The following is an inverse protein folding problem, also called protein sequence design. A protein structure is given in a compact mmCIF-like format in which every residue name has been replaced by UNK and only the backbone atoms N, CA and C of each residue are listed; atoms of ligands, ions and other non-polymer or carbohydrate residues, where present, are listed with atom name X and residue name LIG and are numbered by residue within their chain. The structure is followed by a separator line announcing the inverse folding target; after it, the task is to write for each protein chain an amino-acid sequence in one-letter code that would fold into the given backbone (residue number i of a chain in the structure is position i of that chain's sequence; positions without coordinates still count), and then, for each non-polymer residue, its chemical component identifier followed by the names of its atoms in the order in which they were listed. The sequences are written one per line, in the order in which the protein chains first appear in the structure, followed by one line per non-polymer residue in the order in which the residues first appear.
data_IF_768276950434
#
_entry.id   IF_768276950434
#
_cell.length_a   1.000
_cell.length_b   1.000
_cell.length_c   1.000
_cell.angle_alpha   90.00
_cell.angle_beta   90.00
_cell.angle_gamma   90.00
#
_symmetry.space_group_name_H-M   'P 1'
#
loop_
_entity.id
_entity.type
_entity.pdbx_description
1 polymer ?
#
# COMPACT_ATOMS: atom_id res chain seq x y z
N UNK A 1 29.03 7.35 -7.88
CA UNK A 1 27.93 8.15 -7.07
C UNK A 1 27.31 6.61 -6.36
N UNK A 2 27.87 6.75 -5.02
CA UNK A 2 27.23 6.11 -3.96
C UNK A 2 25.35 5.85 -3.90
N UNK A 3 25.01 5.59 -5.09
CA UNK A 3 23.80 4.76 -5.30
C UNK A 3 22.33 4.25 -4.09
N UNK A 4 23.03 4.13 -2.75
CA UNK A 4 22.46 3.92 -1.51
C UNK A 4 21.33 4.76 -1.18
N UNK A 5 19.77 3.99 -0.94
CA UNK A 5 18.80 5.34 -0.34
C UNK A 5 18.87 4.88 0.99
N UNK A 6 19.61 5.59 1.98
CA UNK A 6 19.77 5.57 3.20
C UNK A 6 18.76 6.56 4.36
N UNK A 7 18.35 7.71 3.63
CA UNK A 7 17.63 8.39 4.29
C UNK A 7 16.30 7.91 3.73
N UNK A 8 15.07 8.07 4.08
CA UNK A 8 13.93 7.88 3.65
C UNK A 8 12.68 8.16 4.47
N UNK A 9 12.25 9.23 3.39
CA UNK A 9 10.73 9.81 3.87
C UNK A 9 9.53 9.18 3.60
N UNK A 10 8.66 9.07 4.39
CA UNK A 10 7.46 8.76 4.74
C UNK A 10 6.28 9.69 5.10
N UNK A 11 5.36 10.03 4.22
CA UNK A 11 4.28 10.88 4.36
C UNK A 11 2.63 10.06 4.76
N UNK A 12 2.33 10.38 5.99
CA UNK A 12 1.47 9.68 6.35
C UNK A 12 1.91 8.33 6.91
N UNK A 13 1.37 8.47 8.61
CA UNK A 13 1.89 7.31 9.49
C UNK A 13 0.54 6.29 9.85
N UNK A 14 -0.34 6.43 8.77
CA UNK A 14 -1.37 5.23 8.81
C UNK A 14 -0.79 3.64 8.97
N UNK A 15 -1.85 2.89 8.22
CA UNK A 15 -1.89 1.51 8.52
C UNK A 15 -0.18 1.42 7.68
N UNK A 16 -0.39 1.77 6.33
CA UNK A 16 0.45 1.51 5.12
C UNK A 16 1.90 2.24 5.65
N UNK A 17 2.10 3.71 5.86
CA UNK A 17 2.96 4.38 6.57
C UNK A 17 3.61 3.91 7.27
N UNK A 18 2.99 3.64 8.52
CA UNK A 18 3.59 2.82 9.51
C UNK A 18 4.48 2.03 9.40
N UNK A 19 3.90 0.89 8.39
CA UNK A 19 4.46 -0.54 7.97
C UNK A 19 5.61 -0.24 6.99
N UNK A 20 5.89 0.83 6.45
CA UNK A 20 6.60 1.29 5.15
C UNK A 20 8.15 2.16 6.26
N UNK A 21 7.30 2.82 7.36
CA UNK A 21 8.76 3.47 7.72
C UNK A 21 9.12 2.13 8.49
N UNK A 22 8.20 1.13 9.42
CA UNK A 22 8.97 0.30 10.25
C UNK A 22 10.08 -0.84 9.26
N UNK A 23 9.59 -1.27 7.70
CA UNK A 23 10.70 -1.75 7.17
C UNK A 23 12.06 -1.26 6.71
N UNK A 24 11.70 0.08 6.38
CA UNK A 24 12.92 0.90 6.30
C UNK A 24 14.03 1.03 7.51
N UNK A 25 13.12 1.67 8.54
CA UNK A 25 14.10 1.83 9.84
C UNK A 25 14.80 0.36 10.25
N UNK A 26 14.25 -0.96 9.70
CA UNK A 26 14.93 -2.52 9.91
C UNK A 26 15.95 -2.48 9.44
N UNK A 27 15.84 -2.42 8.28
CA UNK A 27 16.78 -2.06 7.20
C UNK A 27 18.32 -0.80 7.14
N UNK A 28 18.15 -0.65 8.35
CA UNK A 28 18.81 0.86 8.81
C UNK A 28 19.10 1.74 8.09
N UNK A 29 18.16 2.07 7.38
CA UNK A 29 17.85 3.92 7.16
C UNK A 29 17.42 4.37 8.28
N UNK A 30 17.95 5.66 8.02
CA UNK A 30 17.30 6.75 8.58
C UNK A 30 16.11 7.47 7.81
N UNK A 31 14.80 6.85 8.95
CA UNK A 31 13.57 7.32 8.53
C UNK A 31 12.85 8.76 8.89
N UNK A 32 12.05 9.57 8.47
CA UNK A 32 11.47 10.77 8.85
C UNK A 32 10.07 10.31 8.76
N UNK A 33 9.00 10.56 8.65
CA UNK A 33 7.27 10.36 9.01
C UNK A 33 6.86 11.43 9.52
N UNK A 34 6.10 12.19 8.30
CA UNK A 34 5.48 13.45 8.39
C UNK A 34 4.24 12.97 8.29
N UNK A 35 3.60 13.25 9.60
CA UNK A 35 1.79 13.44 9.77
C UNK A 35 1.41 15.03 9.67
N UNK A 36 -0.21 15.42 9.40
CA UNK A 36 -0.93 16.34 8.89
C UNK A 36 -1.05 16.77 10.55
N UNK A 37 -0.90 16.53 11.73
CA UNK A 37 -1.06 17.25 12.69
C UNK A 37 -0.49 16.12 14.08
N UNK A 38 -0.21 16.90 15.15
CA UNK A 38 0.38 15.97 16.39
C UNK A 38 -0.61 14.77 16.88
N UNK A 39 -1.70 15.21 16.46
CA UNK A 39 -2.28 13.41 17.45
C UNK A 39 -1.92 12.66 16.48
N UNK A 40 -2.31 13.46 14.76
CA UNK A 40 -1.78 12.01 14.18
C UNK A 40 -0.41 11.25 14.18
N UNK A 41 0.52 12.25 14.59
CA UNK A 41 1.87 11.72 14.70
C UNK A 41 2.12 10.69 15.70
N UNK A 42 1.47 11.24 16.81
CA UNK A 42 1.42 10.48 18.33
C UNK A 42 0.92 9.02 17.86
N UNK A 43 -0.29 8.71 17.29
CA UNK A 43 -0.98 7.51 17.15
C UNK A 43 -0.12 6.96 16.00
N UNK A 44 0.50 7.62 15.36
CA UNK A 44 1.27 6.65 13.94
C UNK A 44 2.66 6.71 14.66
N UNK A 45 3.27 7.09 15.96
CA UNK A 45 4.29 6.47 16.77
C UNK A 45 3.89 5.29 17.74
N UNK A 46 2.54 5.72 18.28
CA UNK A 46 1.71 4.54 18.94
C UNK A 46 1.66 3.15 17.63
N UNK A 47 1.76 3.22 16.76
CA UNK A 47 1.71 2.23 16.01
C UNK A 47 2.78 1.30 15.52
N UNK A 48 3.69 2.25 15.32
CA UNK A 48 5.02 1.71 15.01
C UNK A 48 5.26 1.02 16.19
N UNK A 49 5.74 1.86 17.40
CA UNK A 49 6.08 1.34 18.95
C UNK A 49 5.34 -0.41 18.96
N UNK A 50 3.88 -0.75 19.21
CA UNK A 50 3.31 -1.72 18.97
C UNK A 50 3.40 -2.80 18.43
N UNK A 51 4.02 -2.44 17.02
CA UNK A 51 4.61 -3.05 16.00
C UNK A 51 5.55 -3.70 16.09
N UNK A 52 6.74 -2.76 16.41
CA UNK A 52 8.22 -3.50 17.03
C UNK A 52 8.17 -4.02 17.94
N UNK A 53 7.40 -3.54 19.45
CA UNK A 53 7.67 -4.80 20.38
C UNK A 53 6.96 -6.10 19.86
N UNK A 54 5.93 -5.85 19.20
CA UNK A 54 5.54 -7.26 18.90
C UNK A 54 6.28 -8.16 18.50
N UNK A 55 7.11 -7.70 17.37
CA UNK A 55 7.52 -8.57 16.53
C UNK A 55 9.53 -8.97 17.48
N UNK A 56 10.04 -7.99 18.15
CA UNK A 56 10.85 -7.75 19.59
C UNK A 56 10.05 -9.57 20.44
N UNK A 57 9.29 -9.29 20.75
CA UNK A 57 8.30 -10.28 21.78
C UNK A 57 8.30 -12.02 21.03
N UNK A 58 8.04 -11.81 19.67
CA UNK A 58 8.06 -12.55 19.12
C UNK A 58 9.73 -13.63 18.16
N UNK A 59 10.40 -12.77 19.01
CA UNK A 59 11.56 -13.04 18.19
C UNK A 59 12.12 -13.05 16.31
N UNK A 60 11.26 -11.97 15.84
CA UNK A 60 11.34 -11.64 14.99
C UNK A 60 11.98 -10.20 14.32
N UNK A 61 12.77 -9.58 15.79
CA UNK A 61 13.85 -8.25 15.74
C UNK A 61 14.79 -8.18 16.97
N UNK A 62 15.79 -8.28 17.24
CA UNK A 62 16.53 -8.11 18.30
C UNK A 62 16.36 -6.82 19.17
N UNK A 63 15.73 -6.02 19.07
CA UNK A 63 15.13 -4.52 19.63
C UNK A 63 14.26 -3.84 19.24
N UNK A 64 13.61 -3.58 19.61
CA UNK A 64 12.24 -2.20 18.99
C UNK A 64 13.27 -1.03 19.32
N UNK A 65 13.92 -0.84 20.19
CA UNK A 65 14.02 0.71 20.76
C UNK A 65 15.51 1.03 19.31
N UNK A 66 15.50 0.17 19.03
CA UNK A 66 17.35 0.52 18.20
C UNK A 66 16.48 1.20 16.85
N UNK A 67 15.44 -0.10 16.50
CA UNK A 67 14.80 0.45 15.28
C UNK A 67 13.96 1.75 15.33
N UNK A 68 13.60 1.73 16.55
CA UNK A 68 12.51 2.80 16.91
C UNK A 68 13.54 4.73 16.78
N UNK A 69 14.87 4.12 17.71
CA UNK A 69 16.00 5.46 17.36
C UNK A 69 15.91 5.72 15.96
N UNK A 70 15.61 4.97 15.09
CA UNK A 70 15.92 5.59 13.48
C UNK A 70 14.71 5.87 12.71
N UNK A 71 13.78 6.07 13.69
CA UNK A 71 12.30 6.84 13.40
C UNK A 71 12.32 8.47 13.84
N UNK A 72 12.08 9.41 13.65
CA UNK A 72 11.02 10.57 13.76
C UNK A 72 9.76 10.72 12.93
N UNK A 73 8.86 10.88 13.67
CA UNK A 73 7.72 11.41 13.78
C UNK A 73 7.46 12.75 13.81
N UNK A 74 6.94 13.29 12.81
CA UNK A 74 7.02 14.88 12.86
C UNK A 74 5.91 15.59 12.39
N UNK A 75 5.70 17.39 12.33
CA UNK A 75 4.34 17.24 11.33
C UNK A 75 4.35 18.37 9.90
N UNK A 76 6.08 18.50 9.76
CA UNK A 76 6.43 19.72 8.92
C UNK A 76 6.83 18.97 8.24
N UNK A 77 6.61 19.15 6.48
CA UNK A 77 7.21 18.32 5.60
C UNK A 77 8.21 19.09 4.65
N UNK A 78 8.66 20.16 5.46
CA UNK A 78 10.16 20.85 5.67
C UNK A 78 11.55 19.52 5.74
N UNK A 79 11.11 18.94 7.08
CA UNK A 79 12.26 17.91 7.27
C UNK A 79 12.33 17.38 6.42
N UNK A 80 11.59 16.75 5.46
CA UNK A 80 12.07 15.86 4.27
C UNK A 80 12.99 16.23 3.25
N UNK A 81 13.72 17.64 3.27
CA UNK A 81 14.32 18.09 2.15
C UNK A 81 15.80 17.58 2.20
N UNK A 82 16.19 16.76 2.93
CA UNK A 82 17.34 15.93 3.14
C UNK A 82 17.19 14.62 2.41
N UNK A 83 15.66 13.90 2.15
CA UNK A 83 15.74 12.55 1.74
C UNK A 83 15.81 11.94 0.31
N UNK A 84 16.42 10.96 0.09
CA UNK A 84 16.94 10.07 -0.52
C UNK A 84 15.88 9.76 -1.68
N UNK A 85 15.13 8.95 -0.76
CA UNK A 85 13.47 8.90 -1.29
C UNK A 85 12.60 9.25 -0.62
N UNK A 86 11.07 9.85 -0.81
CA UNK A 86 10.14 10.24 -0.22
C UNK A 86 8.86 9.28 -0.62
N UNK A 87 8.37 8.41 0.41
CA UNK A 87 7.23 7.41 0.00
C UNK A 87 5.99 8.24 0.62
N UNK A 88 4.91 8.25 -0.74
CA UNK A 88 4.12 9.09 -0.14
C UNK A 88 2.70 7.85 0.39
N UNK A 89 2.16 7.91 1.19
CA UNK A 89 1.27 6.66 1.77
C UNK A 89 0.05 7.47 2.54
N UNK A 90 -0.83 8.93 1.85
CA UNK A 90 -1.61 9.56 2.67
C UNK A 90 -3.16 8.68 2.34
N UNK A 91 -4.36 9.23 2.30
CA UNK A 91 -5.25 8.50 2.14
C UNK A 91 -5.52 8.71 0.26
N UNK A 92 -6.10 7.43 -0.13
CA UNK A 92 -6.29 7.45 -1.58
C UNK A 92 -7.50 8.53 -2.19
N UNK A 93 -6.93 9.96 -2.08
CA UNK A 93 -7.44 11.24 -3.00
C UNK A 93 -6.66 11.86 -3.84
N UNK A 94 -6.62 11.62 -5.18
CA UNK A 94 -6.16 12.15 -6.08
C UNK A 94 -5.71 13.39 -6.47
N UNK A 95 -6.71 14.50 -5.58
CA UNK A 95 -6.51 15.81 -5.62
C UNK A 95 -4.92 16.10 -4.54
N UNK A 96 -5.90 15.50 -3.34
CA UNK A 96 -4.42 15.70 -2.42
C UNK A 96 -3.36 15.07 -2.74
N UNK A 97 -3.07 14.19 -3.30
CA UNK A 97 -1.76 13.54 -3.54
C UNK A 97 -0.99 14.23 -4.27
N UNK A 98 -1.73 14.75 -5.37
CA UNK A 98 -1.11 15.46 -6.46
C UNK A 98 -0.76 17.22 -5.95
N UNK A 99 -1.34 17.25 -4.67
CA UNK A 99 -0.88 18.61 -4.61
C UNK A 99 0.31 18.28 -3.48
N UNK A 100 0.09 17.35 -2.34
CA UNK A 100 1.48 16.94 -1.75
C UNK A 100 2.46 16.86 -2.85
N UNK A 101 2.52 16.45 -3.91
CA UNK A 101 3.41 16.02 -5.10
C UNK A 101 4.24 17.37 -5.54
N UNK A 102 3.28 18.18 -5.52
CA UNK A 102 3.99 19.85 -6.11
C UNK A 102 4.69 20.33 -5.07
N UNK A 103 4.46 19.95 -3.65
CA UNK A 103 5.17 20.70 -2.56
C UNK A 103 6.33 19.54 -2.00
N UNK A 104 6.52 18.38 -2.28
CA UNK A 104 7.64 17.62 -2.13
C UNK A 104 8.76 17.93 -3.06
N UNK A 105 8.28 18.12 -4.48
CA UNK A 105 9.21 18.78 -5.62
C UNK A 105 9.95 20.08 -5.22
N UNK A 106 9.17 20.57 -4.62
CA UNK A 106 9.67 22.56 -4.53
C UNK A 106 10.56 21.58 -2.57
N UNK A 107 10.30 21.16 -1.79
CA UNK A 107 10.73 20.82 -0.57
C UNK A 107 12.31 19.98 -0.59
N UNK A 108 12.05 18.61 -1.51
CA UNK A 108 13.05 17.90 -1.57
C UNK A 108 14.42 18.43 -2.63
N UNK A 109 15.60 18.80 -2.20
CA UNK A 109 16.72 19.72 -2.48
C UNK A 109 17.40 18.78 -3.59
N UNK A 110 17.69 17.37 -3.05
CA UNK A 110 18.44 16.42 -3.91
C UNK A 110 17.92 16.28 -5.77
N UNK A 111 18.08 16.69 -6.08
CA UNK A 111 17.79 16.32 -7.67
C UNK A 111 17.74 14.96 -8.32
N UNK A 112 18.27 13.83 -7.34
CA UNK A 112 18.05 12.37 -7.78
C UNK A 112 17.31 11.68 -6.35
N UNK A 113 16.73 12.65 -5.65
CA UNK A 113 15.95 11.77 -4.91
C UNK A 113 14.56 11.61 -5.91
N UNK A 114 14.25 9.82 -5.37
CA UNK A 114 13.17 9.56 -5.71
C UNK A 114 11.40 9.82 -5.15
N UNK A 115 10.89 10.55 -6.09
CA UNK A 115 9.64 10.70 -5.38
C UNK A 115 8.45 9.21 -5.69
N UNK A 116 8.35 8.99 -4.42
CA UNK A 116 7.71 7.46 -4.48
C UNK A 116 5.96 7.45 -4.01
N UNK A 117 4.99 7.01 -4.51
CA UNK A 117 3.54 6.43 -3.84
C UNK A 117 3.19 5.07 -3.84
N UNK A 118 2.73 5.03 -2.84
CA UNK A 118 2.01 3.56 -2.28
C UNK A 118 0.71 3.47 -2.96
N UNK A 119 0.41 4.53 -3.58
CA UNK A 119 -1.27 4.38 -4.49
C UNK A 119 -1.04 2.58 -5.10
N UNK A 120 -2.63 2.18 -5.26
CA UNK A 120 -3.40 1.53 -5.24
C UNK A 120 -4.06 1.50 -7.12
N UNK A 121 -4.22 2.55 -7.22
CA UNK A 121 -5.03 3.11 -8.13
C UNK A 121 -5.21 4.41 -9.05
N UNK A 122 -4.58 5.16 -8.48
CA UNK A 122 -3.90 6.92 -9.31
C UNK A 122 -3.20 6.28 -9.98
N UNK A 123 -3.04 6.93 -11.39
CA UNK A 123 -1.80 6.68 -12.09
C UNK A 123 -0.93 7.63 -11.78
N UNK A 124 0.57 6.75 -11.63
CA UNK A 124 1.62 7.03 -11.49
C UNK A 124 2.15 8.44 -11.99
N UNK A 125 1.49 8.37 -13.29
CA UNK A 125 1.79 9.60 -14.38
C UNK A 125 1.03 11.04 -14.32
N UNK A 126 0.10 10.90 -13.44
CA UNK A 126 -0.88 12.03 -12.88
C UNK A 126 0.46 12.83 -11.20
N UNK A 127 0.74 11.84 -11.32
CA UNK A 127 1.41 12.40 -10.26
C UNK A 127 2.93 13.03 -10.63
N UNK A 128 3.57 12.02 -12.12
CA UNK A 128 4.89 12.74 -12.31
C UNK A 128 5.10 14.15 -13.00
N UNK A 129 3.52 14.04 -13.62
CA UNK A 129 3.38 15.49 -14.40
C UNK A 129 3.27 16.68 -13.84
N UNK A 130 3.42 16.48 -13.04
CA UNK A 130 2.75 17.96 -11.40
C UNK A 130 4.52 17.92 -11.42
N UNK A 131 5.41 17.39 -11.20
CA UNK A 131 6.70 17.60 -11.11
C UNK A 131 7.68 18.47 -11.75
N UNK A 132 8.79 18.68 -11.38
CA UNK A 132 9.46 19.43 -12.15
C UNK A 132 10.73 18.36 -12.66
N UNK A 133 10.63 16.88 -11.91
CA UNK A 133 11.31 15.56 -12.24
C UNK A 133 10.64 14.10 -12.31
N UNK A 134 9.74 14.42 -13.77
CA UNK A 134 9.16 13.41 -13.60
C UNK A 134 9.72 11.78 -13.42
N UNK A 135 10.82 12.02 -13.96
CA UNK A 135 12.05 11.15 -14.48
C UNK A 135 12.35 10.23 -13.49
N UNK A 136 12.19 10.86 -12.27
CA UNK A 136 12.31 10.57 -10.65
C UNK A 136 11.11 10.01 -9.83
N UNK A 137 9.90 9.93 -11.01
CA UNK A 137 8.55 9.62 -9.71
C UNK A 137 7.92 7.82 -10.00
N UNK A 138 7.58 7.35 -8.67
CA UNK A 138 7.48 5.93 -9.33
C UNK A 138 6.81 5.41 -8.46
N UNK A 139 5.51 4.55 -9.16
CA UNK A 139 4.87 3.71 -7.64
C UNK A 139 5.56 2.84 -7.06
N UNK A 140 5.97 2.90 -5.74
CA UNK A 140 6.10 1.83 -4.93
C UNK A 140 5.21 1.30 -3.92
N UNK A 141 4.21 0.28 -4.41
CA UNK A 141 3.50 -0.41 -4.11
C UNK A 141 3.19 -1.47 -3.13
N UNK A 142 3.28 -1.39 -1.67
CA UNK A 142 3.37 -2.27 -0.71
C UNK A 142 2.34 -3.04 -0.53
N UNK A 143 2.44 -4.11 0.48
CA UNK A 143 1.01 -5.02 0.69
C UNK A 143 0.91 -5.26 2.25
N UNK A 144 -0.20 -5.05 2.78
CA UNK A 144 -1.03 -5.10 4.04
C UNK A 144 -0.75 -6.25 4.44
N UNK A 145 -0.33 -6.86 5.34
CA UNK A 145 0.56 -5.99 6.72
C UNK A 145 1.96 -5.82 5.77
N UNK A 146 2.73 -4.95 5.95
CA UNK A 146 3.69 -4.42 5.27
C UNK A 146 5.27 -5.25 5.71
N UNK A 147 5.37 -5.43 7.10
CA UNK A 147 6.27 -6.03 7.46
C UNK A 147 6.58 -7.71 7.52
N UNK A 148 5.23 -8.15 6.92
CA UNK A 148 4.89 -9.41 6.35
C UNK A 148 5.09 -9.75 5.07
N UNK A 149 4.49 -9.60 4.53
CA UNK A 149 4.31 -9.35 3.09
C UNK A 149 5.38 -8.91 2.01
N UNK A 150 6.34 -9.56 1.16
CA UNK A 150 7.60 -9.82 0.68
C UNK A 150 7.66 -8.47 -0.41
N UNK A 151 5.95 -9.34 -1.37
CA UNK A 151 6.06 -8.18 -2.41
C UNK A 151 6.06 -6.83 -2.16
N UNK A 152 6.51 -6.31 -3.34
CA UNK A 152 6.85 -4.84 -3.75
C UNK A 152 6.48 -4.58 -5.48
N UNK A 153 5.41 -3.79 -5.44
CA UNK A 153 5.13 -3.23 -6.99
C UNK A 153 6.09 -2.33 -7.34
N UNK A 154 6.88 -2.74 -8.42
CA UNK A 154 7.71 -1.08 -8.99
C UNK A 154 6.69 -0.48 -10.17
N UNK A 155 6.07 1.01 -10.07
CA UNK A 155 5.34 1.13 -11.31
C UNK A 155 5.78 2.33 -11.72
N UNK A 156 6.66 2.04 -13.21
CA UNK A 156 7.53 3.34 -13.47
C UNK A 156 5.90 3.75 -14.54
N UNK A 157 5.71 5.45 -14.33
CA UNK A 157 5.08 6.04 -15.55
C UNK A 157 5.88 5.88 -17.20
N UNK A 158 5.00 6.58 -17.79
CA UNK A 158 6.16 6.58 -18.69
C UNK A 158 7.03 7.60 -19.23
N UNK A 159 7.28 8.62 -18.03
CA UNK A 159 7.97 9.85 -17.91
C UNK A 159 9.28 9.25 -16.81
N UNK A 160 9.05 7.38 -16.42
CA UNK A 160 10.13 7.49 -15.25
C UNK A 160 11.53 6.91 -15.73
N UNK A 161 12.84 7.40 -15.34
CA UNK A 161 13.86 6.85 -16.21
C UNK A 161 13.90 5.37 -15.60
N UNK A 162 14.53 4.44 -15.95
CA UNK A 162 15.10 2.96 -15.59
C UNK A 162 15.93 3.02 -14.86
N UNK A 163 16.77 4.14 -14.60
CA UNK A 163 18.09 4.48 -13.64
C UNK A 163 17.08 4.43 -12.00
N UNK A 164 16.25 5.14 -12.00
CA UNK A 164 14.92 5.57 -11.13
C UNK A 164 14.48 4.24 -10.22
N UNK A 165 13.83 3.02 -11.43
CA UNK A 165 13.63 1.91 -11.05
C UNK A 165 14.56 0.90 -10.20
N UNK A 166 15.62 1.21 -11.14
CA UNK A 166 16.99 -0.02 -10.78
C UNK A 166 17.42 0.59 -9.62
N UNK A 167 17.40 1.76 -8.86
CA UNK A 167 17.77 2.19 -7.79
C UNK A 167 16.84 1.60 -6.57
N UNK A 168 15.54 2.06 -7.23
CA UNK A 168 14.28 1.36 -5.92
C UNK A 168 14.35 -0.15 -6.12
N UNK A 169 14.71 -0.99 -7.32
CA UNK A 169 14.50 -2.22 -7.05
C UNK A 169 15.59 -2.55 -6.16
N UNK A 170 17.01 -2.25 -6.20
CA UNK A 170 17.97 -2.51 -5.59
C UNK A 170 17.38 -2.52 -3.72
N UNK A 171 17.22 -0.94 -3.95
CA UNK A 171 16.71 -1.20 -2.16
C UNK A 171 15.50 -2.02 -1.49
N UNK A 172 14.66 -2.28 -2.13
CA UNK A 172 13.49 -3.02 -2.09
C UNK A 172 13.97 -4.59 -1.79
N UNK A 173 14.74 -5.00 -3.09
CA UNK A 173 15.68 -6.60 -2.95
C UNK A 173 16.20 -6.61 -2.30
N UNK A 174 17.40 -5.82 -1.87
CA UNK A 174 19.04 -5.73 -1.19
C UNK A 174 18.64 -5.04 0.26
N UNK A 175 18.45 -4.43 0.78
CA UNK A 175 18.36 -3.24 1.69
C UNK A 175 16.95 -3.73 2.34
N UNK A 176 15.89 -4.02 2.18
CA UNK A 176 14.62 -4.26 2.70
C UNK A 176 13.97 -5.91 2.87
N UNK A 177 15.47 -6.51 1.84
CA UNK A 177 14.97 -8.35 1.89
C UNK A 177 13.52 -8.40 1.20
N UNK A 178 12.78 -7.79 0.49
CA UNK A 178 11.49 -8.15 -0.20
C UNK A 178 12.05 -8.67 -1.64
N UNK A 179 10.63 -8.37 -2.16
CA UNK A 179 10.79 -9.05 -3.94
C UNK A 179 10.23 -8.05 -4.76
N UNK A 180 11.05 -7.61 -5.37
CA UNK A 180 10.26 -6.24 -6.45
C UNK A 180 10.18 -6.72 -7.83
N UNK A 181 8.53 -6.46 -8.37
CA UNK A 181 8.34 -6.52 -9.50
C UNK A 181 7.83 -5.28 -10.31
N UNK A 182 8.06 -5.57 -11.19
CA UNK A 182 7.99 -4.15 -12.38
C UNK A 182 6.70 -4.71 -12.86
N UNK A 183 5.64 -3.31 -12.92
CA UNK A 183 4.47 -3.37 -14.04
C UNK A 183 4.55 -1.93 -15.01
N UNK A 184 3.61 -2.32 -15.69
CA UNK A 184 2.73 -0.86 -16.31
C UNK A 184 1.97 0.07 -15.87
N UNK A 185 1.62 1.65 -15.09
CA UNK A 185 1.11 1.87 -14.99
C UNK A 185 -0.34 2.07 -15.29
N UNK A 186 -0.88 0.98 -14.61
CA UNK A 186 -2.22 0.67 -15.29
C UNK A 186 -3.19 0.73 -13.88
N UNK A 187 -4.30 0.97 -13.31
CA UNK A 187 -5.39 0.84 -12.44
C UNK A 187 -5.35 -0.81 -11.27
N UNK A 188 -4.55 -0.73 -10.71
CA UNK A 188 -4.79 -2.64 -10.08
C UNK A 188 -3.08 -3.38 -10.23
N UNK A 189 -2.49 -2.60 -10.92
CA UNK A 189 -1.19 -3.12 -11.16
C UNK A 189 -1.41 -4.55 -11.39
N UNK A 190 -0.39 -5.22 -10.97
CA UNK A 190 -0.23 -6.78 -11.05
C UNK A 190 -1.42 -7.73 -10.09
N UNK A 191 -1.19 -7.52 -8.90
CA UNK A 191 -1.76 -8.06 -8.15
C UNK A 191 -3.54 -8.26 -7.86
N UNK A 192 -4.01 -6.74 -7.81
CA UNK A 192 -4.97 -6.16 -7.69
C UNK A 192 -5.66 -6.39 -9.12
N UNK A 193 -4.91 -6.08 -10.46
CA UNK A 193 -6.09 -6.53 -11.64
C UNK A 193 -6.38 -8.44 -11.72
N UNK A 194 -5.79 -9.40 -11.21
CA UNK A 194 -6.09 -10.69 -10.78
C UNK A 194 -7.30 -10.71 -9.71
N UNK A 195 -6.60 -10.04 -8.41
CA UNK A 195 -7.29 -10.36 -7.68
C UNK A 195 -8.90 -10.26 -7.61
N UNK A 196 -8.74 -8.74 -7.66
CA UNK A 196 -10.42 -8.25 -7.55
C UNK A 196 -11.25 -8.53 -8.04
N UNK A 197 -11.29 -9.48 -9.78
CA UNK A 197 -11.95 -9.93 -11.03
C UNK A 197 -12.45 -11.35 -10.04
N UNK A 198 -11.19 -11.84 -9.50
CA UNK A 198 -11.84 -12.88 -8.53
C UNK A 198 -12.72 -13.05 -7.65
N UNK A 199 -12.48 -12.18 -6.53
CA UNK A 199 -13.35 -12.03 -5.80
C UNK A 199 -14.72 -11.57 -6.06
N UNK A 200 -14.67 -10.36 -7.34
CA UNK A 200 -16.15 -10.11 -7.76
C UNK A 200 -16.47 -11.26 -8.36
N UNK A 201 -16.11 -12.26 -9.00
CA UNK A 201 -17.07 -13.53 -9.47
C UNK A 201 -17.10 -14.50 -8.38
N UNK A 202 -16.70 -14.79 -7.25
CA UNK A 202 -16.89 -15.09 -6.08
C UNK A 202 -18.56 -14.65 -5.40
N UNK A 203 -18.32 -13.31 -5.44
CA UNK A 203 -19.82 -12.81 -4.75
C UNK A 203 -20.83 -12.61 -5.68
N UNK A 204 -20.47 -12.32 -7.14
CA UNK A 204 -21.60 -12.60 -8.01
C UNK A 204 -22.23 -14.61 -8.27
N UNK A 205 -21.65 -15.01 -7.89
CA UNK A 205 -21.96 -16.26 -7.53
C UNK A 205 -22.65 -16.81 -6.16
N UNK A 206 -22.17 -16.36 -5.44
CA UNK A 206 -23.41 -16.01 -4.06
C UNK A 206 -24.18 -15.34 -4.32
N UNK A 207 -24.23 -14.30 -5.07
CA UNK A 207 -25.56 -13.26 -5.34
C UNK A 207 -26.22 -13.75 -5.96
N UNK A 208 -26.03 -14.68 -7.03
CA UNK A 208 -26.90 -15.45 -8.03
C UNK A 208 -27.55 -16.97 -7.01
N UNK A 209 -27.14 -16.94 -5.50
CA UNK A 209 -27.67 -17.96 -4.92
C UNK A 209 -27.20 -19.63 -5.53
N UNK A 210 -26.19 -19.46 -6.40
CA UNK A 210 -26.01 -20.51 -7.19
C UNK A 210 -25.19 -21.48 -6.24
N UNK A 211 -23.88 -21.23 -5.24
CA UNK A 211 -23.76 -22.36 -3.57
C UNK A 211 -23.38 -20.79 -2.56
N UNK A 212 -23.24 -21.77 -1.27
CA UNK A 212 -23.35 -21.24 0.00
C UNK A 212 -21.49 -20.15 0.02
N UNK A 213 -21.76 -19.34 0.80
CA UNK A 213 -20.43 -19.00 1.40
C UNK A 213 -19.53 -19.53 1.46
N UNK A 214 -19.56 -20.60 2.05
CA UNK A 214 -18.95 -21.69 2.47
C UNK A 214 -18.69 -22.71 1.50
N UNK A 215 -19.41 -23.11 1.13
CA UNK A 215 -18.78 -24.29 0.24
C UNK A 215 -18.16 -23.52 -1.78
N UNK A 216 -18.74 -21.99 -1.61
CA UNK A 216 -17.90 -21.16 -2.72
C UNK A 216 -16.11 -21.12 -1.93
N UNK A 217 -15.75 -21.17 -1.11
CA UNK A 217 -14.36 -20.76 -0.57
C UNK A 217 -13.76 -22.33 -0.04
N UNK A 218 -14.81 -22.89 0.36
CA UNK A 218 -14.02 -24.48 0.86
C UNK A 218 -13.64 -24.95 -1.29
N UNK A 219 -14.17 -25.05 -2.10
CA UNK A 219 -14.12 -25.27 -3.25
C UNK A 219 -13.06 -24.68 -3.71
N UNK A 220 -12.76 -23.37 -3.36
CA UNK A 220 -11.37 -23.17 -3.97
C UNK A 220 -9.75 -23.22 -2.90
N UNK A 221 -10.75 -23.54 -1.33
CA UNK A 221 -9.29 -23.88 -0.22
C UNK A 221 -8.78 -25.73 -0.96
N UNK A 222 -10.09 -26.04 -1.17
CA UNK A 222 -9.48 -27.36 -1.47
C UNK A 222 -9.87 -27.97 -2.64
N UNK A 223 -10.25 -27.42 -3.49
CA UNK A 223 -10.13 -27.60 -4.80
C UNK A 223 -8.70 -27.03 -5.84
N UNK A 224 -8.50 -26.22 -5.27
CA UNK A 224 -7.30 -25.23 -6.27
C UNK A 224 -6.12 -25.20 -5.45
N UNK A 225 -6.11 -25.85 -3.77
CA UNK A 225 -4.80 -25.48 -3.00
C UNK A 225 -5.05 -24.29 -2.55
N UNK A 226 -5.76 -23.38 -2.81
CA UNK A 226 -5.91 -21.60 -2.27
C UNK A 226 -5.99 -21.91 -0.92
N UNK A 227 -5.00 -20.63 -0.38
CA UNK A 227 -4.95 -20.58 1.27
C UNK A 227 -6.15 -20.09 1.50
N UNK A 228 -6.84 -19.46 1.26
CA UNK A 228 -7.68 -19.08 1.97
C UNK A 228 -8.83 -19.02 0.58
N UNK A 229 -10.65 -18.94 1.12
CA UNK A 229 -11.18 -18.47 0.27
C UNK A 229 -11.74 -17.05 -0.13
N UNK A 230 -12.38 -16.99 -1.58
CA UNK A 230 -12.10 -15.90 -2.05
C UNK A 230 -13.29 -14.52 -0.83
N UNK A 231 -13.94 -15.05 -0.56
CA UNK A 231 -14.72 -14.43 -0.04
C UNK A 231 -14.46 -13.95 1.54
N UNK A 232 -14.00 -15.13 2.22
CA UNK A 232 -13.21 -15.34 3.75
C UNK A 232 -12.20 -13.95 3.44
N UNK A 233 -11.08 -14.08 1.76
CA UNK A 233 -10.33 -12.88 1.55
C UNK A 233 -10.71 -11.69 1.41
N UNK A 234 -12.03 -11.56 0.93
CA UNK A 234 -12.75 -10.37 0.54
C UNK A 234 -13.01 -9.44 2.12
N UNK A 235 -13.24 -10.13 3.00
CA UNK A 235 -13.71 -10.22 4.49
C UNK A 235 -12.14 -9.56 5.17
N UNK A 236 -11.15 -10.26 4.80
CA UNK A 236 -10.13 -10.17 5.64
C UNK A 236 -9.52 -8.29 4.65
N UNK A 237 -9.54 -8.16 3.28
CA UNK A 237 -9.17 -7.15 2.91
C UNK A 237 -9.78 -5.84 3.15
N UNK A 238 -11.25 -6.57 3.48
CA UNK A 238 -11.96 -5.21 3.68
C UNK A 238 -12.74 -4.88 2.51
N UNK A 239 -14.27 -5.07 2.50
CA UNK A 239 -15.38 -4.67 1.54
C UNK A 239 -15.25 -3.62 1.08
N UNK A 240 -15.46 -2.22 1.57
CA UNK A 240 -15.25 -1.23 1.06
C UNK A 240 -13.67 -0.86 0.03
N UNK A 241 -12.59 -1.31 0.59
CA UNK A 241 -11.52 -1.60 -0.21
C UNK A 241 -11.82 -2.42 -1.43
N UNK A 242 -11.85 -3.29 -1.12
CA UNK A 242 -12.66 -4.62 -2.44
C UNK A 242 -13.31 -3.36 -3.42
N UNK A 243 -14.41 -2.39 -2.89
CA UNK A 243 -15.53 -2.00 -3.80
C UNK A 243 -14.55 -1.31 -4.35
N UNK A 244 -13.40 -0.35 -3.54
CA UNK A 244 -12.68 1.40 -4.25
C UNK A 244 -11.87 0.62 -5.26
N UNK A 245 -10.76 -0.65 -4.90
CA UNK A 245 -10.27 -0.77 -6.16
C UNK A 245 -11.18 -1.68 -7.56
N UNK A 246 -12.16 -2.08 -7.13
CA UNK A 246 -13.16 -2.57 -8.05
C UNK A 246 -13.64 -1.15 -9.35
N UNK A 247 -14.09 -0.14 -8.07
CA UNK A 247 -14.43 1.04 -9.36
C UNK A 247 -13.23 1.47 -9.91
N UNK A 248 -12.32 2.11 -9.40
CA UNK A 248 -10.83 2.23 -10.21
C UNK A 248 -10.87 1.10 -11.53
N UNK A 249 -10.50 -0.09 -11.25
CA UNK A 249 -10.57 -0.88 -12.16
C UNK A 249 -11.97 -0.52 -13.51
N UNK A 250 -12.98 -0.56 -13.19
CA UNK A 250 -13.97 -0.56 -13.79
C UNK A 250 -14.11 1.00 -14.33
N UNK A 251 -13.76 2.06 -13.40
CA UNK A 251 -13.57 3.54 -14.71
C UNK A 251 -12.29 3.69 -15.75
N UNK A 252 -11.13 2.81 -15.77
CA UNK A 252 -10.23 2.85 -16.59
C UNK A 252 -10.30 1.97 -17.74
N UNK A 253 -10.75 0.74 -17.33
CA UNK A 253 -11.21 -0.29 -18.22
C UNK A 253 -12.43 -0.66 -18.47
N UNK A 254 -13.54 -0.36 -18.18
CA UNK A 254 -14.97 -0.40 -18.51
C UNK A 254 -15.57 -1.66 -18.73
N UNK A 255 -14.93 -2.55 -18.35
CA UNK A 255 -15.23 -3.70 -18.90
C UNK A 255 -15.98 -4.22 -17.56
N UNK A 256 -17.11 -5.50 -17.97
CA UNK A 256 -17.97 -5.69 -16.97
C UNK A 256 -17.59 -6.78 -15.77
N UNK A 257 -15.94 -7.38 -16.69
CA UNK A 257 -15.47 -7.89 -15.54
C UNK A 257 -14.86 -7.48 -13.73
N UNK A 258 -14.53 -6.14 -14.06
CA UNK A 258 -14.47 -5.20 -13.06
C UNK A 258 -15.26 -4.35 -12.59
N UNK A 259 -16.47 -4.67 -12.76
CA UNK A 259 -17.77 -3.69 -12.32
C UNK A 259 -18.26 -4.49 -11.25
N UNK A 260 -18.14 -3.20 -10.04
CA UNK A 260 -18.70 -3.97 -8.84
C UNK A 260 -19.93 -4.40 -8.87
N UNK A 261 -20.43 -6.00 -8.24
CA UNK A 261 -22.03 -6.28 -8.10
C UNK A 261 -23.18 -5.65 -6.99
N UNK A 262 -23.90 -5.58 -7.38
CA UNK A 262 -24.71 -4.84 -6.99
C UNK A 262 -24.95 -5.49 -5.07
N UNK A 263 -24.33 -6.40 -4.86
CA UNK A 263 -24.52 -7.07 -3.23
C UNK A 263 -23.52 -6.26 -2.61
N UNK A 264 -22.07 -6.13 -3.40
CA UNK A 264 -20.82 -5.72 -2.59
C UNK A 264 -21.58 -4.29 -2.21
N UNK A 265 -22.05 -3.46 -3.16
CA UNK A 265 -22.12 -2.00 -3.36
C UNK A 265 -23.15 -2.09 -1.14
N UNK A 266 -24.49 -2.89 -1.46
CA UNK A 266 -25.16 -2.98 -0.25
C UNK A 266 -24.77 -3.41 0.77
N UNK A 267 -23.86 -3.97 0.94
CA UNK A 267 -22.68 -4.99 2.17
C UNK A 267 -22.34 -3.22 2.34
N UNK A 268 -21.50 -2.45 1.28
CA UNK A 268 -20.70 -1.53 2.37
C UNK A 268 -21.31 -0.71 2.95
N UNK A 269 -22.63 0.09 2.08
CA UNK A 269 -23.47 0.60 2.31
C UNK A 269 -24.19 0.15 3.82
N UNK A 270 -24.15 -0.79 4.26
CA UNK A 270 -24.86 -1.27 5.54
C UNK A 270 -23.86 -1.46 6.40
N UNK A 271 -22.45 -0.88 6.41
CA UNK A 271 -21.28 -1.03 7.32
C UNK A 271 -20.83 -2.50 7.72
N UNK A 272 -21.33 -3.73 6.46
CA UNK A 272 -21.17 -4.91 6.80
C UNK A 272 -19.36 -4.94 5.85
N UNK A 273 -18.44 -4.49 6.52
CA UNK A 273 -17.38 -4.36 5.89
C UNK A 273 -16.07 -5.29 6.33
N UNK A 274 -16.41 -7.10 6.61
CA UNK A 274 -15.29 -8.16 6.61
C UNK A 274 -15.08 -7.54 7.98
N UNK A 275 -13.63 -7.88 8.34
CA UNK A 275 -13.24 -8.91 9.49
C UNK A 275 -13.12 -6.99 10.27
N UNK A 276 -12.82 -5.65 10.33
CA UNK A 276 -12.96 -4.80 10.60
C UNK A 276 -14.37 -4.24 11.40
N UNK A 277 -15.38 -5.03 10.74
CA UNK A 277 -16.46 -4.40 11.47
C UNK A 277 -17.35 -5.30 12.12
N UNK A 278 -16.34 -6.57 12.55
CA UNK A 278 -16.83 -7.86 12.81
C UNK A 278 -18.44 -8.89 12.41
N UNK A 279 -18.34 -8.33 11.00
CA UNK A 279 -19.34 -8.75 9.80
C UNK A 279 -18.96 -8.47 7.98
N UNK A 280 -19.19 -9.42 7.47
CA UNK A 280 -18.88 -9.40 6.18
C UNK A 280 -19.97 -10.24 5.52
N UNK A 281 -19.03 -11.58 4.79
CA UNK A 281 -19.57 -12.40 4.54
C UNK A 281 -19.98 -13.54 5.02
N UNK A 282 -18.94 -13.17 6.09
CA UNK A 282 -18.42 -14.33 7.71
C UNK A 282 -18.96 -13.23 8.45
N UNK A 283 -19.07 -14.00 10.01
CA UNK A 283 -19.56 -13.18 11.48
C UNK A 283 -18.01 -13.48 12.30
N UNK A 284 -17.63 -12.44 12.58
CA UNK A 284 -16.32 -12.94 13.07
C UNK A 284 -16.45 -12.08 14.54
N UNK A 285 -15.54 -13.09 15.32
CA UNK A 285 -15.69 -12.99 17.15
C UNK A 285 -14.97 -11.53 17.37
N UNK A 286 -14.85 -10.50 17.81
CA UNK A 286 -14.70 -9.39 18.37
C UNK A 286 -13.88 -9.64 19.22
#
# INVERSE_FOLDING_TARGET
MDNTLQKIGVVGCGLMGAGIAEVCARAGSDVIVVESNQERADAGRGRLEKSLRRAEERGRLDSADEVLGRIRVVTELGDLADRDMVVEAILEDEGAKVELFKQLDEIVTSPDAILASNTSSIPIMKLATVTKRPSNVLGVHFFNPVPVLKLVELVPSLMTADETVERARTYVDGELGKHAITCQDRAGFVVNSLLIPFILSAIRMYESGFATAEDIDQGFVLGAAHPQGPLALADLIGLDTTMAVAESLYAEFKEQLYAPPPLLQRMVDAGLMGRKSGRGFYTYDS
#
